data_IF_004348956741
#
_entry.id   IF_004348956741
#
_cell.length_a   1.000
_cell.length_b   1.000
_cell.length_c   1.000
_cell.angle_alpha   90.00
_cell.angle_beta   90.00
_cell.angle_gamma   90.00
#
_symmetry.space_group_name_H-M   'P 1'
#
loop_
_entity.id
_entity.type
_entity.pdbx_description
1 polymer ?
#
# COMPACT_ATOMS: atom_id res chain seq x y z
N UNK A 1 10.70 6.90 16.11
CA UNK A 1 11.13 6.11 15.05
C UNK A 1 12.56 5.80 15.38
N UNK A 2 13.48 4.60 15.00
CA UNK A 2 14.64 4.78 15.54
C UNK A 2 15.44 5.50 14.30
N UNK A 3 16.75 5.44 14.13
CA UNK A 3 17.73 6.27 13.18
C UNK A 3 17.82 5.05 12.43
N UNK A 4 17.70 5.27 10.51
CA UNK A 4 18.61 4.02 9.63
C UNK A 4 20.09 3.61 9.88
N UNK A 5 20.09 2.33 10.15
CA UNK A 5 21.74 1.98 10.47
C UNK A 5 22.26 2.05 9.34
N UNK A 6 23.38 1.58 9.35
CA UNK A 6 24.67 1.92 8.10
C UNK A 6 24.71 1.23 6.92
N UNK A 7 23.69 -0.05 7.30
CA UNK A 7 23.82 -1.02 6.59
C UNK A 7 22.61 -0.83 5.66
N UNK A 8 21.25 -0.60 5.79
CA UNK A 8 20.55 0.20 5.65
C UNK A 8 20.89 1.35 4.51
N UNK A 9 21.90 2.45 5.04
CA UNK A 9 22.11 3.38 4.07
C UNK A 9 23.16 2.95 3.01
N UNK A 10 23.93 1.98 3.42
CA UNK A 10 24.76 1.29 2.40
C UNK A 10 23.90 0.47 1.20
N UNK A 11 22.82 -0.20 1.62
CA UNK A 11 22.12 -0.80 0.82
C UNK A 11 21.47 -0.45 -0.19
N UNK A 12 20.73 1.13 0.41
CA UNK A 12 20.03 2.05 -0.91
C UNK A 12 21.49 2.95 -2.06
N UNK A 13 22.47 3.12 -1.23
CA UNK A 13 23.26 3.59 -1.64
C UNK A 13 24.02 2.75 -3.26
N UNK A 14 23.76 1.59 -2.80
CA UNK A 14 24.30 0.46 -3.67
C UNK A 14 23.17 0.08 -4.82
N UNK A 15 21.88 0.20 -4.23
CA UNK A 15 20.86 0.29 -5.39
C UNK A 15 20.83 1.37 -6.32
N UNK A 16 20.67 2.27 -5.65
CA UNK A 16 21.09 4.01 -6.72
C UNK A 16 22.44 3.79 -7.61
N UNK A 17 23.76 2.95 -7.40
CA UNK A 17 24.23 3.08 -7.95
C UNK A 17 24.15 2.22 -9.07
N UNK A 18 23.53 1.15 -8.92
CA UNK A 18 23.11 -0.26 -10.08
C UNK A 18 22.14 0.30 -10.78
N UNK A 19 21.25 0.91 -10.56
CA UNK A 19 20.41 1.46 -11.16
C UNK A 19 20.05 2.68 -11.83
N UNK A 20 21.27 3.32 -11.63
CA UNK A 20 21.18 4.66 -12.45
C UNK A 20 22.18 4.37 -13.54
N UNK A 21 23.04 2.60 -13.36
CA UNK A 21 23.32 2.23 -14.61
C UNK A 21 22.67 1.61 -15.59
N UNK A 22 21.52 0.99 -14.88
CA UNK A 22 19.93 0.09 -15.47
C UNK A 22 19.79 1.20 -16.66
N UNK A 23 19.07 2.37 -15.77
CA UNK A 23 18.08 3.14 -16.81
C UNK A 23 19.45 4.20 -17.60
N UNK A 24 20.42 4.16 -17.72
CA UNK A 24 21.57 4.90 -18.90
C UNK A 24 21.28 5.90 -18.76
N UNK A 25 21.32 6.48 -17.33
CA UNK A 25 21.41 8.22 -17.18
C UNK A 25 22.53 8.77 -16.80
N UNK A 26 23.34 8.54 -16.81
CA UNK A 26 24.89 8.83 -16.97
C UNK A 26 25.51 9.17 -18.11
N UNK A 27 24.96 8.52 -19.44
CA UNK A 27 25.29 9.12 -20.20
C UNK A 27 24.93 10.94 -20.79
N UNK A 28 25.39 11.38 -21.49
CA UNK A 28 25.60 12.93 -22.06
C UNK A 28 23.97 13.11 -22.67
N UNK A 29 23.26 12.19 -23.00
CA UNK A 29 21.76 12.16 -23.07
C UNK A 29 21.27 11.01 -22.98
N UNK A 30 19.82 11.89 -22.83
CA UNK A 30 18.92 10.60 -22.70
C UNK A 30 18.45 9.80 -23.63
N UNK A 31 18.23 8.28 -23.99
CA UNK A 31 18.21 7.72 -24.96
C UNK A 31 18.66 7.81 -26.00
N UNK A 32 20.15 8.08 -26.19
CA UNK A 32 20.32 8.49 -27.50
C UNK A 32 19.66 9.85 -28.40
N UNK A 33 19.49 10.93 -27.44
CA UNK A 33 18.72 11.90 -28.28
C UNK A 33 19.57 13.13 -27.98
N UNK A 34 19.53 14.58 -28.59
CA UNK A 34 20.25 15.87 -28.44
C UNK A 34 19.94 16.58 -26.92
N UNK A 35 19.11 15.74 -26.28
CA UNK A 35 18.44 16.34 -25.17
C UNK A 35 19.08 15.95 -23.71
N UNK A 36 19.82 16.20 -22.47
CA UNK A 36 19.56 16.07 -21.51
C UNK A 36 18.47 15.35 -20.63
N UNK A 37 18.62 14.38 -19.77
CA UNK A 37 17.48 13.98 -18.89
C UNK A 37 16.46 14.88 -18.35
N UNK A 38 17.18 16.08 -17.77
CA UNK A 38 16.34 17.38 -17.32
C UNK A 38 15.58 17.79 -18.54
N UNK A 39 15.99 17.97 -19.78
CA UNK A 39 15.40 18.21 -20.71
C UNK A 39 14.04 17.86 -21.38
N UNK A 40 14.42 16.35 -21.05
CA UNK A 40 13.76 15.56 -21.82
C UNK A 40 12.00 15.68 -20.98
N UNK A 41 12.63 15.37 -19.41
CA UNK A 41 12.03 15.46 -18.60
C UNK A 41 11.00 16.95 -18.44
N UNK A 42 11.58 17.63 -18.90
CA UNK A 42 10.36 19.13 -19.24
C UNK A 42 9.40 18.72 -20.27
N UNK A 43 9.41 18.19 -21.15
CA UNK A 43 9.15 17.96 -22.29
C UNK A 43 7.74 16.69 -22.25
N UNK A 44 8.82 15.78 -21.08
CA UNK A 44 7.47 15.03 -20.90
C UNK A 44 6.36 15.27 -19.80
N UNK A 45 6.93 16.16 -18.56
CA UNK A 45 5.83 16.65 -18.16
C UNK A 45 5.00 18.09 -18.73
N UNK A 46 5.57 18.37 -20.06
CA UNK A 46 4.87 19.68 -20.76
C UNK A 46 3.37 18.67 -21.29
N UNK A 47 3.98 17.44 -22.01
CA UNK A 47 3.03 16.63 -22.91
C UNK A 47 1.96 15.84 -21.64
N UNK A 48 1.52 15.83 -20.80
CA UNK A 48 0.62 15.74 -20.21
C UNK A 48 -0.54 16.36 -19.94
N UNK A 49 -0.35 17.54 -20.51
CA UNK A 49 -1.51 18.68 -20.37
C UNK A 49 -1.69 19.72 -21.34
N UNK A 50 -2.42 20.14 -22.00
CA UNK A 50 -2.28 21.00 -22.72
C UNK A 50 -1.68 22.07 -22.56
N UNK A 51 -1.78 22.86 -21.33
CA UNK A 51 -0.41 24.12 -20.65
C UNK A 51 -0.64 23.70 -19.37
N UNK A 52 0.60 23.84 -18.77
CA UNK A 52 1.36 24.18 -17.36
C UNK A 52 1.76 25.51 -16.82
N UNK A 53 1.40 25.36 -15.65
CA UNK A 53 2.15 26.69 -15.18
C UNK A 53 3.59 26.44 -14.72
N UNK A 54 4.47 27.65 -15.10
CA UNK A 54 5.93 27.63 -15.05
C UNK A 54 6.50 27.05 -13.61
N UNK A 55 4.80 27.59 -12.40
CA UNK A 55 5.20 27.55 -11.11
C UNK A 55 5.46 25.76 -11.09
N UNK A 56 3.84 25.40 -11.34
CA UNK A 56 3.99 23.49 -10.95
C UNK A 56 5.06 22.67 -12.10
N UNK A 57 5.68 23.82 -12.78
CA UNK A 57 7.00 22.57 -13.64
C UNK A 57 7.90 22.77 -13.30
N UNK A 58 8.24 23.72 -11.72
CA UNK A 58 8.79 23.95 -11.40
C UNK A 58 8.86 23.36 -10.42
N UNK A 59 7.94 23.16 -9.60
CA UNK A 59 7.37 22.07 -8.41
C UNK A 59 7.50 20.54 -8.41
N UNK A 60 7.22 20.16 -9.67
CA UNK A 60 7.59 18.70 -10.07
C UNK A 60 8.49 18.44 -10.75
N UNK A 61 9.92 19.32 -11.19
CA UNK A 61 11.02 18.88 -11.44
C UNK A 61 12.02 19.19 -10.32
N UNK A 62 11.61 20.10 -9.23
CA UNK A 62 12.92 20.39 -8.25
C UNK A 62 13.60 21.33 -8.90
N UNK A 63 13.36 21.71 -9.97
CA UNK A 63 14.60 23.20 -10.53
C UNK A 63 14.75 24.25 -10.15
N UNK A 64 15.49 25.20 -10.37
CA UNK A 64 15.70 25.71 -9.80
C UNK A 64 14.93 27.58 -10.73
N UNK A 65 14.65 28.66 -9.95
CA UNK A 65 14.01 29.29 -11.14
C UNK A 65 14.81 30.40 -12.33
N UNK A 66 16.25 30.02 -11.94
CA UNK A 66 16.61 30.72 -13.17
C UNK A 66 16.86 29.61 -14.44
N UNK A 67 16.97 28.52 -13.89
CA UNK A 67 17.73 27.31 -14.65
C UNK A 67 16.51 26.92 -15.95
N UNK A 68 15.80 26.74 -15.12
CA UNK A 68 14.06 26.63 -15.88
C UNK A 68 13.61 27.47 -16.56
N UNK A 69 13.87 29.07 -16.38
CA UNK A 69 13.45 30.14 -17.35
C UNK A 69 14.40 29.80 -18.40
N UNK A 70 15.95 29.62 -18.47
CA UNK A 70 16.69 29.36 -19.38
C UNK A 70 16.66 28.39 -20.54
N UNK A 71 16.02 27.24 -19.82
CA UNK A 71 16.17 26.02 -20.80
C UNK A 71 14.45 26.24 -21.23
N UNK A 72 13.54 26.88 -20.95
CA UNK A 72 12.11 27.53 -21.78
C UNK A 72 12.50 28.20 -22.85
N UNK A 73 13.26 29.32 -22.35
CA UNK A 73 14.16 30.20 -23.29
C UNK A 73 14.49 29.54 -24.74
N UNK A 74 15.23 28.77 -24.11
CA UNK A 74 15.96 28.15 -25.56
C UNK A 74 14.65 27.25 -26.28
N UNK A 75 14.17 26.31 -25.67
CA UNK A 75 12.90 25.72 -26.10
C UNK A 75 12.10 26.55 -27.08
N UNK A 76 11.84 28.06 -26.59
CA UNK A 76 11.20 28.70 -27.33
C UNK A 76 11.77 29.36 -28.42
N UNK A 77 13.32 29.16 -28.45
CA UNK A 77 13.95 29.39 -30.07
C UNK A 77 13.95 28.60 -30.68
N UNK A 78 13.97 26.68 -30.45
CA UNK A 78 14.15 26.07 -31.00
C UNK A 78 13.00 25.30 -31.49
N UNK A 79 11.74 26.16 -31.45
CA UNK A 79 10.23 26.04 -31.27
C UNK A 79 9.58 25.13 -31.07
N UNK A 80 10.14 24.51 -29.90
CA UNK A 80 9.71 23.18 -29.09
C UNK A 80 8.64 23.78 -28.03
N UNK A 81 8.43 24.92 -27.10
CA UNK A 81 7.73 25.41 -26.13
C UNK A 81 6.90 26.90 -26.64
N UNK A 82 6.00 26.91 -26.74
CA UNK A 82 5.54 28.24 -26.65
C UNK A 82 4.35 28.65 -25.22
N UNK A 83 5.27 30.40 -24.49
CA UNK A 83 4.65 30.59 -23.33
C UNK A 83 3.62 31.60 -23.72
N UNK A 84 3.16 31.70 -22.92
CA UNK A 84 1.94 32.41 -22.90
C UNK A 84 1.66 33.36 -21.18
N UNK A 85 0.83 34.69 -21.34
CA UNK A 85 0.28 34.76 -19.90
C UNK A 85 -0.64 33.94 -19.23
N UNK A 86 -0.82 33.35 -18.26
CA UNK A 86 -2.29 32.66 -17.25
C UNK A 86 -3.27 33.13 -17.74
N UNK A 87 -4.40 32.55 -18.05
CA UNK A 87 -5.75 33.46 -18.37
C UNK A 87 -6.16 33.75 -17.22
N UNK A 88 -6.23 33.02 -15.90
CA UNK A 88 -6.66 33.08 -14.48
C UNK A 88 -5.80 34.21 -13.67
N UNK A 89 -4.64 34.69 -14.46
CA UNK A 89 -3.44 35.62 -13.49
C UNK A 89 -2.45 35.91 -14.59
N UNK A 90 -2.90 37.31 -14.60
CA UNK A 90 -2.08 37.83 -16.03
C UNK A 90 -0.25 37.68 -15.52
N UNK A 91 0.31 38.13 -13.86
CA UNK A 91 1.44 37.46 -13.07
C UNK A 91 2.11 36.66 -13.46
N UNK A 92 0.96 35.41 -13.89
CA UNK A 92 1.36 33.86 -13.93
C UNK A 92 1.92 33.46 -15.14
N UNK A 93 2.56 32.73 -16.10
CA UNK A 93 2.96 32.44 -16.69
C UNK A 93 2.48 30.71 -17.08
N UNK A 94 1.62 30.08 -18.41
CA UNK A 94 1.95 29.26 -18.91
C UNK A 94 3.03 28.34 -20.02
N UNK A 95 3.28 27.20 -19.55
CA UNK A 95 4.39 27.03 -21.10
C UNK A 95 3.34 25.46 -21.76
N UNK A 96 3.35 25.25 -22.98
CA UNK A 96 2.55 24.24 -23.85
C UNK A 96 3.85 23.93 -24.72
N UNK A 97 3.36 22.58 -25.19
CA UNK A 97 4.32 22.53 -26.56
C UNK A 97 3.79 23.01 -27.54
N UNK A 98 4.68 22.75 -28.83
CA UNK A 98 4.17 23.58 -29.70
C UNK A 98 3.81 22.14 -30.41
N UNK A 99 3.45 21.94 -32.15
CA UNK A 99 3.34 20.90 -32.70
C UNK A 99 4.58 20.22 -32.47
N UNK A 100 5.69 20.68 -33.19
CA UNK A 100 6.86 20.30 -33.10
C UNK A 100 7.63 19.67 -31.74
N UNK A 101 7.75 20.19 -30.76
CA UNK A 101 7.27 20.01 -29.24
C UNK A 101 6.93 18.50 -29.22
N UNK A 102 5.75 18.02 -29.59
CA UNK A 102 5.11 16.97 -29.68
C UNK A 102 5.27 15.91 -30.55
N UNK A 103 6.30 16.24 -30.99
CA UNK A 103 6.75 15.70 -32.36
C UNK A 103 8.66 14.91 -31.55
N UNK A 104 9.17 16.11 -31.11
CA UNK A 104 10.28 15.62 -30.49
C UNK A 104 9.87 14.67 -28.92
N UNK A 105 8.66 14.91 -28.29
CA UNK A 105 8.25 14.15 -27.25
C UNK A 105 7.83 12.73 -27.89
N UNK A 106 7.03 12.42 -28.82
CA UNK A 106 6.87 11.51 -29.47
C UNK A 106 8.12 10.56 -29.65
N UNK A 107 9.48 11.29 -29.99
CA UNK A 107 10.68 10.52 -30.37
C UNK A 107 10.93 9.96 -29.37
N UNK A 108 10.87 10.88 -28.54
CA UNK A 108 11.59 10.77 -26.91
C UNK A 108 11.09 9.58 -25.94
N UNK A 109 9.63 9.72 -26.24
CA UNK A 109 8.87 8.23 -25.55
C UNK A 109 8.80 7.33 -26.30
N UNK A 110 8.64 6.87 -27.58
CA UNK A 110 9.17 5.85 -28.60
C UNK A 110 10.36 5.31 -28.45
N UNK A 111 11.72 6.26 -27.85
CA UNK A 111 12.70 5.71 -27.56
C UNK A 111 12.97 5.37 -26.06
N UNK A 112 12.30 5.98 -25.31
CA UNK A 112 12.42 5.58 -24.08
C UNK A 112 11.01 4.18 -23.79
N UNK A 113 10.40 3.94 -24.51
CA UNK A 113 9.46 2.66 -24.17
C UNK A 113 10.42 1.90 -25.32
N UNK A 114 10.79 1.78 -25.95
CA UNK A 114 12.11 0.90 -26.45
C UNK A 114 13.12 0.24 -25.66
N UNK A 115 13.55 1.40 -25.53
CA UNK A 115 14.96 0.35 -23.79
C UNK A 115 14.31 -0.24 -22.37
N UNK A 116 12.87 0.10 -22.34
CA UNK A 116 12.18 -0.12 -20.90
C UNK A 116 11.57 -1.85 -21.93
N UNK A 117 10.99 -1.81 -23.12
CA UNK A 117 10.78 -3.31 -23.83
C UNK A 117 11.89 -3.97 -23.55
N UNK A 118 12.86 -3.59 -24.32
CA UNK A 118 14.32 -4.21 -24.60
C UNK A 118 14.77 -5.27 -22.66
N UNK A 119 15.08 -4.22 -21.90
CA UNK A 119 15.04 -4.81 -20.87
C UNK A 119 13.82 -5.97 -20.07
N UNK A 120 12.79 -5.50 -20.11
CA UNK A 120 11.92 -6.34 -19.97
C UNK A 120 12.21 -7.87 -20.89
N UNK A 121 12.18 -7.63 -22.31
CA UNK A 121 11.97 -8.73 -22.92
C UNK A 121 13.20 -9.53 -22.77
N UNK A 122 14.67 -9.94 -21.95
CA UNK A 122 15.35 -10.52 -21.49
C UNK A 122 14.75 -11.32 -20.10
N UNK A 123 13.79 -10.14 -19.48
CA UNK A 123 13.20 -11.44 -17.96
C UNK A 123 12.39 -12.33 -18.47
N UNK A 124 12.52 -13.45 -17.58
CA UNK A 124 10.88 -14.01 -17.67
C UNK A 124 9.73 -13.89 -16.96
N UNK A 125 8.85 -14.59 -17.14
CA UNK A 125 7.36 -13.51 -16.82
C UNK A 125 7.42 -13.31 -15.04
N UNK A 126 7.43 -14.73 -14.36
CA UNK A 126 7.95 -14.73 -13.03
C UNK A 126 8.99 -13.22 -13.07
N UNK A 127 10.04 -13.13 -13.34
CA UNK A 127 11.02 -11.67 -12.87
C UNK A 127 10.32 -10.74 -13.19
N UNK A 128 9.85 -10.94 -14.28
CA UNK A 128 8.89 -9.31 -14.82
C UNK A 128 7.88 -8.80 -13.31
N UNK A 129 6.94 -9.84 -13.01
CA UNK A 129 5.68 -9.71 -12.26
C UNK A 129 6.47 -9.32 -10.86
N UNK A 130 7.82 -10.13 -10.50
CA UNK A 130 8.02 -9.16 -9.30
C UNK A 130 9.46 -8.22 -9.41
N UNK A 131 9.41 -8.22 -10.58
CA UNK A 131 10.54 -6.56 -10.48
C UNK A 131 9.25 -5.27 -10.37
N UNK A 132 8.24 -5.40 -11.38
CA UNK A 132 7.06 -4.48 -11.06
C UNK A 132 6.42 -4.80 -10.11
N UNK A 133 5.66 -5.05 -9.43
CA UNK A 133 5.82 -5.41 -7.72
C UNK A 133 6.51 -4.52 -7.30
N UNK A 134 8.04 -5.39 -7.10
CA UNK A 134 8.95 -4.49 -6.23
C UNK A 134 8.81 -2.74 -6.73
N UNK A 135 8.70 -2.26 -8.32
CA UNK A 135 8.80 -0.90 -8.50
C UNK A 135 7.52 0.03 -7.94
N UNK A 136 6.33 -0.67 -7.90
CA UNK A 136 4.84 -0.40 -7.15
C UNK A 136 5.44 -0.38 -5.83
N UNK A 137 5.88 -1.18 -5.14
CA UNK A 137 6.00 -1.28 -3.70
C UNK A 137 7.08 0.04 -3.06
N UNK A 138 8.23 0.39 -4.14
CA UNK A 138 8.71 1.79 -3.77
C UNK A 138 8.72 2.62 -4.20
N UNK A 139 7.27 2.90 -4.53
CA UNK A 139 7.03 4.36 -5.67
C UNK A 139 5.62 4.41 -4.28
N UNK A 140 5.08 3.28 -3.62
CA UNK A 140 4.19 3.30 -2.58
C UNK A 140 4.42 3.91 -0.90
N UNK A 141 5.86 3.28 -0.88
CA UNK A 141 6.74 3.68 0.48
C UNK A 141 7.17 5.44 0.03
N UNK A 142 8.05 5.43 -1.18
CA UNK A 142 8.57 6.95 -1.13
C UNK A 142 8.17 8.07 -1.68
N UNK A 143 6.73 7.52 -2.48
CA UNK A 143 6.25 8.62 -3.21
C UNK A 143 5.18 9.26 -2.25
N UNK A 144 4.90 10.11 -2.36
CA UNK A 144 3.33 11.27 -1.91
C UNK A 144 2.19 10.51 -2.72
N UNK A 145 2.24 9.00 -2.77
CA UNK A 145 0.84 8.66 -3.60
C UNK A 145 -0.23 8.61 -2.30
N UNK A 146 -1.15 9.09 -2.20
CA UNK A 146 -2.38 9.18 -1.44
C UNK A 146 -2.34 7.58 -0.85
N UNK A 147 -2.05 7.27 0.26
CA UNK A 147 -2.48 6.13 0.87
C UNK A 147 -3.65 5.77 0.57
N UNK A 148 -3.97 4.07 -0.06
CA UNK A 148 -5.14 4.28 -0.72
C UNK A 148 -6.16 4.34 0.30
N UNK A 149 -7.29 5.40 0.38
CA UNK A 149 -8.26 6.46 1.34
C UNK A 149 -9.64 4.74 0.85
N UNK A 150 -9.41 4.23 0.17
CA UNK A 150 -10.29 2.73 -0.16
C UNK A 150 -9.74 1.54 0.20
N UNK A 151 -10.08 0.71 1.21
CA UNK A 151 -10.11 -0.75 1.24
C UNK A 151 -11.27 -1.23 1.02
N UNK A 152 -11.46 -2.45 0.42
CA UNK A 152 -12.66 -3.64 0.33
C UNK A 152 -12.39 -4.84 0.90
N UNK A 153 -13.67 -4.89 0.99
CA UNK A 153 -13.32 -6.75 1.89
C UNK A 153 -14.05 -7.43 1.08
N UNK A 154 -13.86 -8.90 0.58
CA UNK A 154 -14.03 -9.43 0.13
C UNK A 154 -14.38 -11.02 0.74
N UNK A 155 -14.57 -12.14 0.43
CA UNK A 155 -14.03 -13.78 0.98
C UNK A 155 -13.15 -14.04 0.77
N UNK A 156 -12.24 -15.00 1.36
CA UNK A 156 -10.94 -15.80 1.13
C UNK A 156 -11.01 -15.99 0.05
N UNK A 157 -9.94 -16.05 -0.68
CA UNK A 157 -9.78 -17.01 -2.91
C UNK A 157 -8.32 -18.29 -1.75
N UNK A 158 -8.22 -19.30 -2.81
CA UNK A 158 -7.36 -19.67 -2.63
C UNK A 158 -5.73 -19.09 -2.37
N UNK A 159 -5.18 -18.92 -1.09
CA UNK A 159 -3.61 -18.62 -0.38
C UNK A 159 -4.37 -17.44 0.73
N UNK A 160 -5.08 -17.14 0.62
CA UNK A 160 -5.67 -15.97 1.69
C UNK A 160 -5.40 -16.50 3.11
N UNK A 161 -6.24 -17.88 3.28
CA UNK A 161 -6.32 -18.56 4.63
C UNK A 161 -4.92 -19.04 5.30
N UNK A 162 -3.70 -19.48 4.03
CA UNK A 162 -2.50 -19.60 4.36
C UNK A 162 -2.04 -18.20 4.49
N UNK A 163 -1.98 -17.08 3.85
CA UNK A 163 -1.65 -15.37 4.44
C UNK A 163 -1.91 -15.64 5.65
N UNK A 164 -3.38 -15.39 6.23
CA UNK A 164 -3.91 -15.13 7.62
C UNK A 164 -3.09 -16.00 8.34
N UNK A 165 -2.35 -17.20 8.51
CA UNK A 165 -1.80 -18.41 9.72
C UNK A 165 -0.70 -17.34 9.50
N UNK A 166 0.25 -16.89 8.08
CA UNK A 166 1.56 -16.69 8.49
C UNK A 166 1.79 -15.14 8.96
N UNK A 167 1.17 -14.17 8.43
CA UNK A 167 0.57 -12.92 8.99
C UNK A 167 0.22 -12.58 10.73
N UNK A 168 -0.43 -13.77 11.14
CA UNK A 168 -0.61 -13.57 12.49
C UNK A 168 0.96 -14.25 13.29
N UNK A 169 1.09 -15.18 12.60
CA UNK A 169 2.32 -15.62 13.35
C UNK A 169 3.19 -15.06 13.37
N UNK A 170 3.78 -14.20 12.83
CA UNK A 170 4.97 -13.09 12.15
C UNK A 170 4.48 -12.06 13.31
N UNK A 171 3.00 -11.68 12.58
CA UNK A 171 2.64 -9.38 13.64
C UNK A 171 2.53 -9.96 15.40
N UNK A 172 2.53 -11.45 15.34
CA UNK A 172 2.29 -11.79 16.90
C UNK A 172 3.73 -11.96 18.22
N UNK A 173 4.44 -12.89 17.12
CA UNK A 173 6.01 -12.57 17.36
C UNK A 173 6.61 -11.26 17.45
N UNK A 174 6.28 -10.26 16.31
CA UNK A 174 6.91 -8.96 16.36
C UNK A 174 6.47 -8.01 17.56
N UNK A 175 5.21 -7.76 17.77
CA UNK A 175 4.40 -6.96 18.52
C UNK A 175 4.26 -7.64 20.40
N UNK A 176 4.14 -9.35 20.38
CA UNK A 176 4.02 -9.38 21.70
C UNK A 176 4.88 -10.52 21.96
N UNK A 177 5.81 -11.28 20.94
CA UNK A 177 6.96 -12.37 21.76
C UNK A 177 6.23 -13.34 21.51
N UNK A 178 5.21 -13.53 20.96
CA UNK A 178 4.52 -15.11 21.03
C UNK A 178 5.56 -15.95 20.11
N UNK A 179 5.70 -17.27 21.13
CA UNK A 179 5.73 -18.47 20.02
C UNK A 179 5.11 -19.01 18.81
N UNK A 180 6.06 -20.10 18.11
CA UNK A 180 5.12 -20.52 16.90
C UNK A 180 4.03 -21.46 17.46
N UNK A 181 3.56 -21.46 19.12
CA UNK A 181 2.22 -22.14 19.63
C UNK A 181 1.30 -21.35 19.14
N UNK A 182 1.23 -20.09 19.25
CA UNK A 182 0.36 -19.06 18.28
C UNK A 182 -0.17 -19.35 17.17
N UNK A 183 0.79 -19.39 16.53
CA UNK A 183 0.94 -19.63 14.81
C UNK A 183 0.34 -21.04 14.54
N UNK A 184 0.01 -22.02 15.71
CA UNK A 184 -0.16 -23.41 15.39
C UNK A 184 -1.86 -22.95 16.14
N UNK A 185 -1.96 -22.52 17.09
CA UNK A 185 -3.30 -22.22 17.57
C UNK A 185 -4.07 -21.28 15.89
N UNK A 186 -3.37 -20.36 15.14
CA UNK A 186 -4.81 -19.74 14.08
C UNK A 186 -4.37 -20.94 13.11
N UNK A 187 -3.33 -21.54 13.06
CA UNK A 187 -3.60 -22.51 11.75
C UNK A 187 -4.56 -23.72 12.58
N UNK A 188 -5.22 -24.25 13.69
CA UNK A 188 -5.74 -24.74 13.71
C UNK A 188 -7.58 -24.59 13.58
N UNK A 189 -7.40 -22.95 13.93
CA UNK A 189 -8.66 -21.96 13.53
C UNK A 189 -9.17 -22.31 12.18
N UNK A 190 -8.29 -21.98 11.37
CA UNK A 190 -8.10 -21.64 9.99
C UNK A 190 -8.68 -23.38 8.94
N UNK A 191 -8.20 -24.25 9.89
CA UNK A 191 -8.14 -25.68 9.01
C UNK A 191 -9.71 -25.90 9.83
N UNK A 192 -9.88 -25.62 11.10
CA UNK A 192 -11.81 -25.80 11.65
C UNK A 192 -12.58 -25.42 10.79
N UNK A 193 -12.33 -24.04 10.21
CA UNK A 193 -13.38 -23.19 9.39
C UNK A 193 -13.57 -23.39 8.10
N UNK A 194 -12.46 -24.23 7.55
CA UNK A 194 -12.91 -24.74 6.26
C UNK A 194 -13.28 -26.26 6.29
N UNK A 195 -12.91 -27.26 7.29
CA UNK A 195 -13.32 -28.39 7.45
C UNK A 195 -15.01 -28.47 7.90
N UNK A 196 -15.43 -27.10 8.73
CA UNK A 196 -16.67 -27.21 9.40
C UNK A 196 -17.38 -25.92 8.88
N UNK A 197 -17.14 -25.39 7.54
CA UNK A 197 -17.43 -24.16 7.27
C UNK A 197 -19.18 -24.21 6.96
N UNK A 198 -19.60 -23.78 7.75
CA UNK A 198 -21.47 -23.16 7.34
C UNK A 198 -21.81 -21.87 7.31
N UNK A 199 -21.85 -21.55 5.77
CA UNK A 199 -22.00 -20.81 5.32
C UNK A 199 -23.12 -19.61 5.71
N UNK A 200 -24.29 -19.97 5.77
CA UNK A 200 -25.39 -19.69 6.76
C UNK A 200 -24.95 -18.91 8.40
N UNK A 201 -24.16 -19.49 8.46
CA UNK A 201 -23.51 -19.28 10.38
C UNK A 201 -22.22 -18.49 10.39
N UNK A 202 -21.31 -18.50 9.47
CA UNK A 202 -20.09 -17.99 9.76
C UNK A 202 -19.67 -17.61 8.35
N UNK A 203 -18.42 -16.42 8.38
CA UNK A 203 -17.87 -16.16 7.15
C UNK A 203 -16.43 -15.38 7.51
N UNK A 204 -15.80 -15.35 6.23
CA UNK A 204 -14.20 -14.65 6.99
C UNK A 204 -14.19 -13.86 5.58
N UNK A 205 -13.46 -12.68 6.07
CA UNK A 205 -13.49 -11.56 5.11
C UNK A 205 -11.44 -11.26 5.19
N UNK A 206 -11.03 -10.86 4.00
CA UNK A 206 -10.09 -10.44 3.70
C UNK A 206 -10.23 -8.79 3.46
N UNK A 207 -9.48 -8.04 4.30
CA UNK A 207 -9.67 -6.52 3.41
C UNK A 207 -7.84 -6.03 2.66
N UNK A 208 -9.03 -5.72 1.40
CA UNK A 208 -7.96 -5.60 0.49
C UNK A 208 -7.59 -4.44 -0.13
N UNK A 209 -6.23 -3.67 0.20
CA UNK A 209 -5.99 -2.49 -0.63
C UNK A 209 -4.85 -2.36 -1.83
N UNK A 210 -5.24 -1.69 -2.72
CA UNK A 210 -4.23 -1.76 -3.98
C UNK A 210 -3.90 -2.81 -4.34
N UNK A 211 -4.61 -4.19 -4.55
CA UNK A 211 -4.66 -5.31 -4.99
C UNK A 211 -3.66 -6.15 -3.19
N UNK A 212 -3.43 -5.94 -2.50
CA UNK A 212 -2.81 -6.70 -1.60
C UNK A 212 -4.02 -6.73 -0.16
N UNK A 213 -3.52 -8.25 0.00
CA UNK A 213 -4.48 -8.44 1.55
C UNK A 213 -3.64 -7.61 2.55
N UNK A 214 -4.37 -6.59 3.23
CA UNK A 214 -3.96 -5.85 4.29
C UNK A 214 -4.64 -5.84 5.61
N UNK A 215 -5.58 -6.85 5.82
CA UNK A 215 -6.32 -7.59 7.35
C UNK A 215 -7.00 -8.79 6.92
N UNK A 216 -7.33 -9.46 7.79
CA UNK A 216 -8.45 -10.38 7.74
C UNK A 216 -9.30 -10.27 9.33
N UNK A 217 -10.66 -11.02 9.23
CA UNK A 217 -10.98 -11.29 10.52
C UNK A 217 -12.04 -12.08 9.87
N UNK A 218 -12.57 -13.49 11.19
CA UNK A 218 -13.24 -14.14 10.95
C UNK A 218 -14.63 -14.32 11.78
N UNK A 219 -16.01 -14.48 11.47
CA UNK A 219 -17.18 -14.45 12.62
C UNK A 219 -17.69 -15.64 12.10
N UNK A 220 -17.16 -16.21 13.39
CA UNK A 220 -17.31 -18.03 13.55
C UNK A 220 -19.07 -18.70 14.33
N UNK A 221 -19.53 -19.43 14.58
CA UNK A 221 -20.69 -19.86 15.35
C UNK A 221 -19.65 -20.54 16.70
N UNK A 222 -19.85 -19.96 17.88
CA UNK A 222 -19.51 -20.63 19.14
C UNK A 222 -20.48 -21.30 19.81
N UNK A 223 -21.86 -20.41 19.67
CA UNK A 223 -23.04 -21.31 20.29
C UNK A 223 -24.19 -20.95 19.66
N UNK A 224 -25.15 -21.29 19.71
CA UNK A 224 -26.78 -21.27 18.55
C UNK A 224 -27.45 -19.95 18.74
N UNK A 225 -26.22 -18.87 19.86
CA UNK A 225 -27.54 -17.62 19.85
C UNK A 225 -26.25 -16.68 19.72
N UNK A 226 -24.71 -17.05 20.25
CA UNK A 226 -23.45 -16.24 20.01
C UNK A 226 -22.48 -16.46 18.66
N UNK A 227 -22.47 -15.37 18.32
CA UNK A 227 -20.94 -15.55 17.28
C UNK A 227 -19.89 -15.19 17.70
N UNK A 228 -18.81 -15.83 17.51
CA UNK A 228 -17.11 -15.59 17.80
C UNK A 228 -16.41 -14.53 16.61
N UNK A 229 -16.22 -13.27 16.90
CA UNK A 229 -15.04 -12.27 16.46
C UNK A 229 -13.39 -13.00 16.36
N UNK A 230 -12.68 -13.65 15.47
CA UNK A 230 -11.58 -14.34 15.66
C UNK A 230 -10.79 -13.67 14.45
N UNK A 231 -9.37 -14.23 14.95
CA UNK A 231 -8.23 -13.53 13.94
C UNK A 231 -8.09 -12.35 13.15
N UNK A 232 -8.53 -11.67 13.92
CA UNK A 232 -8.51 -10.00 13.44
C UNK A 232 -7.06 -9.47 13.78
N UNK A 233 -6.88 -9.11 12.11
CA UNK A 233 -5.61 -8.45 12.35
C UNK A 233 -5.36 -7.47 10.60
N UNK A 234 -4.70 -6.79 11.14
CA UNK A 234 -4.20 -5.14 10.29
C UNK A 234 -3.19 -5.39 10.08
N UNK A 235 -2.48 -5.29 8.81
CA UNK A 235 -0.92 -5.15 8.27
C UNK A 235 -0.51 -3.60 8.91
N UNK A 236 0.50 -3.56 9.44
CA UNK A 236 1.42 -2.14 10.12
C UNK A 236 1.24 -1.16 9.47
N UNK A 237 0.77 -1.24 7.64
CA UNK A 237 1.05 -0.24 6.79
C UNK A 237 -0.79 0.05 6.59
N UNK A 238 -1.61 -0.60 6.95
CA UNK A 238 -2.93 -0.12 6.60
C UNK A 238 -3.88 0.09 7.90
N UNK A 239 -2.70 0.44 9.05
CA UNK A 239 -3.39 1.03 10.43
C UNK A 239 -3.61 2.68 10.43
N UNK A 240 -4.69 2.93 11.15
CA UNK A 240 -5.41 4.17 11.30
C UNK A 240 -6.10 4.74 9.64
N UNK A 241 -6.44 3.64 8.79
CA UNK A 241 -6.78 3.70 7.39
C UNK A 241 -8.09 3.40 7.63
N UNK A 242 -8.69 2.76 8.87
CA UNK A 242 -10.46 2.47 9.01
C UNK A 242 -10.52 0.83 8.59
N UNK A 243 -9.59 0.20 8.37
CA UNK A 243 -9.68 -1.55 8.01
C UNK A 243 -10.15 -2.29 9.16
N UNK A 244 -9.19 -1.65 10.22
CA UNK A 244 -9.90 -2.58 11.60
C UNK A 244 -11.37 -2.40 12.12
N UNK A 245 -11.97 -1.08 11.92
CA UNK A 245 -13.01 -0.45 12.17
C UNK A 245 -14.24 -1.28 10.95
N UNK A 246 -13.72 -1.34 9.71
CA UNK A 246 -14.72 -1.76 8.67
C UNK A 246 -14.87 -3.55 8.48
N UNK A 247 -13.71 -4.46 9.13
CA UNK A 247 -13.87 -5.56 9.31
C UNK A 247 -14.48 -5.98 11.03
N UNK A 248 -14.67 -5.42 11.30
CA UNK A 248 -15.32 -5.49 12.88
C UNK A 248 -16.97 -4.86 12.74
N UNK A 249 -17.64 -4.36 11.87
CA UNK A 249 -18.97 -3.47 11.22
C UNK A 249 -18.99 -4.59 10.64
N UNK A 250 -18.31 -5.51 9.53
CA UNK A 250 -18.76 -6.15 9.16
C UNK A 250 -19.04 -7.83 9.51
N UNK A 251 -18.22 -8.07 10.47
CA UNK A 251 -18.77 -9.15 11.44
C UNK A 251 -20.00 -8.69 12.03
N UNK A 252 -20.18 -7.37 12.84
CA UNK A 252 -21.39 -7.14 13.62
C UNK A 252 -22.44 -7.57 12.54
N UNK A 253 -22.42 -7.00 11.47
CA UNK A 253 -23.88 -6.79 10.66
C UNK A 253 -24.13 -8.18 10.15
N UNK A 254 -22.81 -9.13 9.85
CA UNK A 254 -23.17 -10.22 9.67
C UNK A 254 -23.97 -11.41 10.50
N UNK A 255 -23.50 -11.32 11.65
CA UNK A 255 -24.08 -11.93 12.52
C UNK A 255 -25.08 -11.63 13.01
N UNK A 256 -25.59 -10.21 13.30
CA UNK A 256 -27.22 -9.70 13.57
C UNK A 256 -28.26 -10.17 12.04
N UNK A 257 -27.59 -10.40 10.80
CA UNK A 257 -28.53 -10.70 9.53
C UNK A 257 -29.05 -11.83 9.64
N UNK A 258 -27.62 -13.29 10.23
CA UNK A 258 -27.79 -14.34 10.59
C UNK A 258 -28.38 -14.65 11.62
N UNK A 259 -28.97 -13.53 12.50
CA UNK A 259 -29.90 -14.30 13.43
C UNK A 259 -28.88 -14.37 14.84
N UNK A 260 -28.03 -14.24 15.43
CA UNK A 260 -27.16 -14.04 16.22
C UNK A 260 -27.67 -12.82 17.51
N UNK A 261 -27.34 -13.46 18.42
CA UNK A 261 -27.77 -12.09 19.77
C UNK A 261 -26.73 -11.33 20.43
N UNK A 262 -25.63 -12.03 20.10
CA UNK A 262 -24.42 -12.10 20.32
C UNK A 262 -23.58 -11.97 19.80
N UNK A 263 -21.93 -11.68 20.03
CA UNK A 263 -21.17 -11.36 19.04
C UNK A 263 -19.99 -11.30 20.44
N UNK A 264 -19.34 -12.06 20.72
CA UNK A 264 -17.73 -12.39 21.51
C UNK A 264 -16.78 -12.31 20.94
N UNK A 265 -15.51 -11.74 21.53
CA UNK A 265 -13.76 -11.90 21.33
C UNK A 265 -13.43 -13.01 22.33
N UNK A 266 -12.41 -13.07 22.05
CA UNK A 266 -11.02 -13.55 23.16
C UNK A 266 -10.21 -12.41 22.52
N UNK A 267 -9.50 -11.74 23.37
CA UNK A 267 -8.27 -10.60 23.49
C UNK A 267 -7.25 -10.61 24.61
N UNK A 268 -6.47 -10.72 24.82
CA UNK A 268 -5.15 -10.30 25.27
C UNK A 268 -4.80 -8.79 26.35
N UNK A 269 -4.64 -8.91 26.96
CA UNK A 269 -3.93 -7.33 28.12
C UNK A 269 -3.47 -6.49 27.53
N UNK A 270 -2.52 -7.26 26.35
CA UNK A 270 -1.11 -6.46 25.78
C UNK A 270 -1.96 -5.96 24.38
N UNK A 271 -2.49 -5.94 23.62
CA UNK A 271 -3.43 -5.64 22.75
C UNK A 271 -4.49 -4.58 22.93
N UNK A 272 -3.79 -3.26 23.86
CA UNK A 272 -4.19 -2.10 24.06
C UNK A 272 -4.98 -1.72 22.69
N UNK A 273 -4.08 -1.16 21.49
CA UNK A 273 -4.77 -0.60 20.11
C UNK A 273 -6.42 -1.78 19.87
N UNK A 274 -6.99 -2.47 19.88
CA UNK A 274 -7.74 -3.48 19.61
C UNK A 274 -8.81 -3.02 20.86
N UNK A 275 -8.31 -2.87 22.00
CA UNK A 275 -9.44 -2.08 22.94
C UNK A 275 -10.24 -1.38 22.54
N UNK A 276 -9.86 -0.13 22.36
CA UNK A 276 -10.33 1.19 22.12
C UNK A 276 -11.28 0.92 20.18
N UNK A 277 -10.91 -0.10 19.64
CA UNK A 277 -11.03 -0.69 18.17
C UNK A 277 -12.79 -1.36 18.81
N UNK A 278 -12.42 -2.69 19.96
CA UNK A 278 -13.57 -2.95 20.13
C UNK A 278 -15.06 -2.40 21.16
N UNK A 279 -14.45 -1.20 21.78
CA UNK A 279 -14.91 -0.54 22.99
C UNK A 279 -15.81 0.86 22.20
N UNK A 280 -15.20 1.20 20.49
CA UNK A 280 -15.87 1.83 20.10
C UNK A 280 -17.23 1.02 18.77
N UNK A 281 -16.81 -0.13 19.07
CA UNK A 281 -17.69 -0.95 18.26
C UNK A 281 -18.68 -1.69 19.17
N UNK A 282 -18.81 -1.23 20.36
CA UNK A 282 -19.87 -1.35 21.35
C UNK A 282 -19.87 -2.80 21.76
N UNK A 283 -18.69 -3.30 22.06
CA UNK A 283 -18.46 -4.59 22.95
C UNK A 283 -17.65 -4.28 24.39
N UNK A 284 -17.93 -4.59 25.26
CA UNK A 284 -17.86 -4.80 26.83
C UNK A 284 -16.87 -5.92 27.41
N UNK A 285 -16.29 -5.61 28.20
CA UNK A 285 -15.05 -6.42 28.72
C UNK A 285 -16.43 -7.48 29.93
N UNK A 286 -16.56 -8.40 29.66
CA UNK A 286 -17.65 -9.42 30.36
C UNK A 286 -16.67 -10.25 31.71
N UNK A 287 -15.40 -10.55 31.42
CA UNK A 287 -14.88 -11.39 31.92
C UNK A 287 -13.19 -11.02 32.05
N UNK A 288 -12.65 -11.78 32.30
CA UNK A 288 -10.99 -11.40 32.66
C UNK A 288 -10.78 -12.74 33.29
N UNK A 289 -9.69 -13.61 32.68
CA UNK A 289 -9.28 -14.69 33.12
C UNK A 289 -8.07 -14.88 33.79
N UNK A 290 -7.92 -15.69 34.70
CA UNK A 290 -6.77 -15.42 35.33
C UNK A 290 -5.52 -15.80 34.48
N UNK A 291 -3.79 -15.30 35.13
CA UNK A 291 -3.04 -15.07 34.46
C UNK A 291 -2.88 -16.62 33.94
N UNK A 292 -2.25 -17.32 32.48
CA UNK A 292 -2.06 -18.28 32.41
C UNK A 292 -1.02 -18.40 31.31
N UNK A 293 0.20 -19.24 31.48
CA UNK A 293 1.20 -19.59 30.63
C UNK A 293 0.74 -20.06 29.46
N UNK A 294 1.26 -19.69 28.47
CA UNK A 294 0.73 -19.49 26.34
C UNK A 294 1.70 -18.92 25.45
N UNK A 295 1.53 -19.70 24.77
CA UNK A 295 2.54 -18.99 23.60
C UNK A 295 4.14 -18.44 24.09
N UNK A 296 4.42 -19.06 24.74
CA UNK A 296 5.90 -18.53 25.30
C UNK A 296 5.73 -17.40 26.26
N UNK A 297 4.81 -17.07 26.63
CA UNK A 297 4.38 -15.74 27.77
C UNK A 297 3.67 -15.91 28.65
N UNK A 298 3.22 -15.14 29.87
CA UNK A 298 2.33 -14.87 31.03
C UNK A 298 1.52 -14.10 30.17
N UNK A 299 0.11 -15.17 29.94
CA UNK A 299 -0.97 -13.88 29.38
C UNK A 299 -2.08 -13.99 30.48
N UNK A 300 -2.96 -12.61 30.30
CA UNK A 300 -3.88 -12.20 30.82
C UNK A 300 -5.23 -12.61 29.55
N UNK A 301 -6.13 -13.61 29.73
CA UNK A 301 -7.15 -13.71 28.65
C UNK A 301 -8.12 -12.61 28.75
N UNK A 302 -9.11 -12.13 28.23
CA UNK A 302 -10.27 -11.44 28.54
C UNK A 302 -11.23 -11.76 27.05
N UNK A 303 -12.46 -11.51 27.73
CA UNK A 303 -13.92 -12.31 26.94
C UNK A 303 -14.21 -10.74 26.56
N UNK A 304 -14.74 -10.33 25.79
CA UNK A 304 -15.27 -8.91 25.76
C UNK A 304 -16.56 -9.54 24.55
N UNK A 305 -18.16 -8.93 25.01
CA UNK A 305 -18.94 -9.45 24.42
C UNK A 305 -19.72 -8.15 24.11
N UNK A 306 -20.85 -8.10 22.67
CA UNK A 306 -21.67 -7.45 21.97
C UNK A 306 -23.34 -7.94 21.76
N UNK A 307 -24.06 -7.07 22.75
CA UNK A 307 -25.38 -7.42 22.26
C UNK A 307 -25.49 -6.78 21.06
N UNK A 308 -26.51 -7.47 20.06
CA UNK A 308 -26.63 -7.44 18.65
C UNK A 308 -28.01 -6.67 18.29
#
# INVERSE_FOLDING_TARGET
MPEPDADQITTVRAFNRFYTGVIGVLGDSLVQSPYSLTEARLLFELAQRDATEVADLRRALGLDPGYLSRMLARFETDGLVARDRSPGDARRQVARLTARGREVFAMLDERSAGEIRALLAGLSEADRRRLLGAMEAIRGILGDAPRPAAHTLREPRPGDLGWVVHRNGVLYDEECGWDRSYEALVASVVADYVEHHDPERENAWIAEADGEPVGSVFCVRREEKVAQLRLLHVEPAARGMGVGRALVDRCVRFAADHGYEELMLWTTALQKPAHRLYERAGFVLAEQEPPTRRFGDEIHGQIWRRAL
#
